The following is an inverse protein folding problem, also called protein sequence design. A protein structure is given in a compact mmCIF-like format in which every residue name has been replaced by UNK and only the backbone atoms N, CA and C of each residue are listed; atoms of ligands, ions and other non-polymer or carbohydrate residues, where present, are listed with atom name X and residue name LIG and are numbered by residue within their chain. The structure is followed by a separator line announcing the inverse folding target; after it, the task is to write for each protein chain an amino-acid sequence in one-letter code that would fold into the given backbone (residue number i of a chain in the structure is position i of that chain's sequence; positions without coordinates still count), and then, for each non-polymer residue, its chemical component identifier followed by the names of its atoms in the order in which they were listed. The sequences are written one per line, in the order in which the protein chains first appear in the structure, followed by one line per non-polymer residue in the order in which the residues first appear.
data_IF_492201753331
#
_entry.id   IF_492201753331
#
_cell.length_a   1.000
_cell.length_b   1.000
_cell.length_c   1.000
_cell.angle_alpha   90.00
_cell.angle_beta   90.00
_cell.angle_gamma   90.00
#
_symmetry.space_group_name_H-M   'P 1'
#
loop_
_entity.id
_entity.type
_entity.pdbx_description
1 polymer ?
#
# COMPACT_ATOMS: atom_id res chain seq x y z
N UNK A 1 -8.17 13.44 22.31
CA UNK A 1 -8.24 12.26 21.09
C UNK A 1 -7.90 10.93 21.53
N UNK A 2 -8.07 9.65 20.81
CA UNK A 2 -6.96 8.95 20.91
C UNK A 2 -6.56 8.75 20.01
N UNK A 3 -5.18 8.56 20.16
CA UNK A 3 -4.17 7.96 18.96
C UNK A 3 -4.15 6.86 18.49
N UNK A 4 -4.43 6.49 17.39
CA UNK A 4 -4.62 5.27 16.76
C UNK A 4 -3.21 4.78 16.20
N UNK A 5 -2.61 3.89 16.86
CA UNK A 5 -1.31 3.42 16.34
C UNK A 5 -1.40 2.08 15.06
N UNK A 6 -0.44 2.43 13.91
CA UNK A 6 -0.80 1.91 12.57
C UNK A 6 0.78 0.94 12.94
N UNK A 7 0.86 -0.24 12.56
CA UNK A 7 1.67 -0.91 12.39
C UNK A 7 2.39 -0.73 10.96
N UNK A 8 3.04 -0.35 10.27
CA UNK A 8 3.23 0.29 8.85
C UNK A 8 3.68 -1.05 8.31
N UNK A 9 3.70 -1.02 7.02
CA UNK A 9 3.99 -2.34 6.38
C UNK A 9 5.54 -2.46 6.20
N UNK A 10 6.34 -3.42 6.36
CA UNK A 10 7.98 -3.56 6.16
C UNK A 10 8.36 -4.87 5.54
N UNK A 11 8.80 -5.43 4.52
CA UNK A 11 9.02 -6.15 3.58
C UNK A 11 10.07 -7.03 4.07
N UNK A 12 9.65 -8.77 4.68
CA UNK A 12 10.49 -9.36 5.58
C UNK A 12 10.33 -9.29 6.84
N UNK A 13 9.56 -8.39 7.12
CA UNK A 13 9.65 -8.66 8.93
C UNK A 13 8.22 -8.35 9.50
N UNK A 14 6.99 -7.83 9.03
CA UNK A 14 5.67 -7.58 9.18
C UNK A 14 4.81 -8.83 8.81
N UNK A 15 5.27 -10.53 8.82
CA UNK A 15 4.69 -11.64 8.70
C UNK A 15 3.62 -11.04 9.60
N UNK A 16 3.05 -12.60 9.74
CA UNK A 16 1.72 -12.89 10.56
C UNK A 16 2.06 -12.90 11.88
N UNK A 17 2.84 -13.98 12.00
CA UNK A 17 3.38 -14.04 13.97
C UNK A 17 4.33 -12.44 14.46
N UNK A 18 4.98 -11.87 13.57
CA UNK A 18 4.90 -10.32 14.22
C UNK A 18 3.90 -9.30 14.12
N UNK A 19 3.29 -9.54 13.55
CA UNK A 19 1.60 -8.87 13.29
C UNK A 19 0.76 -8.64 14.43
N UNK A 20 0.71 -10.12 14.79
CA UNK A 20 0.06 -10.76 16.24
C UNK A 20 1.24 -10.13 17.25
N UNK A 21 2.24 -10.40 17.29
CA UNK A 21 3.15 -9.69 18.56
C UNK A 21 2.80 -7.80 18.59
N UNK A 22 2.75 -7.40 17.79
CA UNK A 22 2.26 -5.53 17.38
C UNK A 22 1.03 -5.52 18.26
N UNK A 23 0.25 -6.77 17.92
CA UNK A 23 -1.33 -6.40 17.63
C UNK A 23 -1.34 -6.42 19.49
N UNK A 24 -0.84 -7.55 19.74
CA UNK A 24 -0.64 -7.71 21.57
C UNK A 24 0.26 -6.62 22.34
N UNK A 25 0.56 -6.20 21.79
CA UNK A 25 1.59 -4.83 22.66
C UNK A 25 0.71 -3.40 22.46
N UNK A 26 -0.18 -3.51 21.33
CA UNK A 26 -1.09 -2.43 21.27
C UNK A 26 -1.32 -1.47 19.84
N UNK A 27 -0.85 -2.29 18.93
CA UNK A 27 -1.03 -1.74 17.62
C UNK A 27 -2.71 -1.97 17.53
N UNK A 28 -3.27 -1.19 17.06
CA UNK A 28 -4.73 -0.72 16.67
C UNK A 28 -5.17 -1.23 15.34
N UNK A 29 -4.37 -1.29 14.05
CA UNK A 29 -4.38 -1.13 12.95
C UNK A 29 -3.13 -1.94 12.64
N UNK A 30 -3.30 -3.19 11.76
CA UNK A 30 -1.91 -4.15 11.06
C UNK A 30 -2.08 -3.25 9.67
N UNK A 31 -0.75 -3.86 9.22
CA UNK A 31 -1.14 -3.93 7.52
C UNK A 31 0.17 -4.97 7.07
N UNK A 32 -0.55 -5.87 5.68
CA UNK A 32 0.63 -6.79 5.48
C UNK A 32 1.50 -6.33 5.10
N UNK A 33 2.84 -7.00 4.44
CA UNK A 33 3.72 -7.13 3.93
C UNK A 33 3.25 -6.26 2.39
N UNK A 34 4.01 -5.75 1.63
CA UNK A 34 3.39 -5.36 0.07
C UNK A 34 3.56 -6.58 -1.22
N UNK A 35 2.46 -6.70 -1.60
CA UNK A 35 2.14 -7.94 -2.53
C UNK A 35 2.51 -7.02 -4.06
N UNK A 36 2.60 -7.88 -4.63
CA UNK A 36 2.88 -7.40 -6.46
C UNK A 36 1.25 -7.74 -6.75
N UNK A 37 0.80 -6.91 -7.21
CA UNK A 37 -0.69 -7.00 -8.26
C UNK A 37 -0.23 -7.79 -9.36
N UNK A 38 1.15 -7.66 -10.35
CA UNK A 38 1.26 -8.14 -11.22
C UNK A 38 1.47 -9.96 -10.59
N UNK A 39 1.83 -10.42 -9.59
CA UNK A 39 1.78 -11.42 -8.91
C UNK A 39 0.22 -12.05 -8.74
N UNK A 40 -0.45 -11.52 -7.74
CA UNK A 40 -1.99 -11.73 -7.91
C UNK A 40 -2.36 -12.25 -9.64
N UNK A 41 -2.11 -11.48 -10.19
CA UNK A 41 -2.65 -11.44 -11.81
C UNK A 41 -2.52 -12.55 -12.50
N UNK A 42 -0.86 -12.51 -12.57
CA UNK A 42 -0.18 -13.81 -12.49
C UNK A 42 -0.64 -15.37 -12.19
N UNK A 43 -1.31 -15.08 -10.90
CA UNK A 43 -1.45 -16.45 -9.93
C UNK A 43 0.08 -16.97 -9.89
N UNK A 44 0.96 -15.99 -9.08
CA UNK A 44 1.88 -16.86 -8.62
C UNK A 44 1.88 -17.14 -7.27
N UNK A 45 1.91 -18.31 -6.84
CA UNK A 45 1.69 -19.26 -5.68
C UNK A 45 2.66 -18.50 -4.20
N UNK A 46 3.93 -18.04 -4.42
CA UNK A 46 4.27 -17.24 -3.51
C UNK A 46 3.72 -16.15 -2.98
N UNK A 47 3.13 -15.50 -4.19
CA UNK A 47 2.20 -14.00 -4.19
C UNK A 47 0.87 -14.59 -2.96
N UNK A 48 0.36 -15.50 -3.68
CA UNK A 48 -0.74 -16.02 -2.54
C UNK A 48 -0.28 -16.01 -1.09
N UNK A 49 0.42 -16.81 -0.38
CA UNK A 49 0.80 -17.03 0.54
C UNK A 49 1.20 -15.72 1.45
N UNK A 50 1.07 -14.93 0.71
CA UNK A 50 1.57 -13.28 1.30
C UNK A 50 -0.17 -12.81 1.34
N UNK A 51 -1.10 -13.13 0.95
CA UNK A 51 -2.69 -12.42 1.04
C UNK A 51 -2.52 -13.41 3.06
N UNK A 52 -2.61 -13.99 3.22
CA UNK A 52 -2.72 -15.01 4.33
C UNK A 52 -3.04 -14.26 5.64
N UNK A 53 -3.95 -13.93 6.47
CA UNK A 53 -4.13 -13.40 7.62
C UNK A 53 -5.08 -14.13 8.68
N UNK A 54 -5.59 -14.01 10.04
CA UNK A 54 -6.41 -14.45 10.54
C UNK A 54 -7.44 -12.93 11.19
N UNK A 55 -8.37 -13.70 11.82
CA UNK A 55 -9.24 -13.09 12.73
C UNK A 55 -8.60 -12.01 13.69
N UNK A 56 -7.91 -12.32 14.10
CA UNK A 56 -7.15 -11.99 15.36
C UNK A 56 -6.55 -10.68 15.20
N UNK A 57 -5.67 -10.98 13.58
CA UNK A 57 -4.89 -9.37 13.39
C UNK A 57 -5.81 -8.37 12.97
N UNK A 58 -7.18 -8.33 12.69
CA UNK A 58 -8.47 -7.46 12.06
C UNK A 58 -8.18 -6.22 12.92
N UNK A 59 -8.67 -5.12 12.94
CA UNK A 59 -8.58 -4.44 11.60
C UNK A 59 -7.38 -4.67 10.77
N UNK A 60 -7.08 -5.51 9.50
CA UNK A 60 -5.74 -5.44 9.04
C UNK A 60 -5.81 -4.74 7.63
N UNK A 61 -4.90 -3.68 7.19
CA UNK A 61 -4.85 -3.87 5.78
C UNK A 61 -3.92 -4.58 4.93
N UNK A 62 -4.42 -4.67 3.63
CA UNK A 62 -3.49 -5.67 2.65
C UNK A 62 -3.05 -4.25 1.79
N UNK A 63 -1.48 -4.47 1.80
CA UNK A 63 -0.77 -3.29 0.93
C UNK A 63 -0.20 -3.84 -0.49
N UNK A 64 -1.05 -3.19 -1.44
CA UNK A 64 -0.77 -3.91 -3.14
C UNK A 64 0.19 -3.03 -3.58
N UNK A 65 1.36 -2.85 -4.33
CA UNK A 65 2.39 -2.49 -5.09
C UNK A 65 2.23 -2.96 -6.34
N UNK A 66 2.60 -1.73 -7.81
CA UNK A 66 2.11 -2.28 -9.14
C UNK A 66 1.81 -0.57 -9.76
N UNK A 67 2.28 -0.81 -10.95
CA UNK A 67 2.48 0.73 -11.95
C UNK A 67 1.32 0.61 -13.04
N UNK A 68 0.63 -0.41 -13.09
CA UNK A 68 -0.56 -0.80 -14.34
C UNK A 68 -2.12 -0.69 -13.60
N UNK A 69 -2.31 0.19 -13.49
CA UNK A 69 -3.99 0.81 -13.39
C UNK A 69 -5.00 -0.51 -13.42
N UNK A 70 -5.23 -1.32 -15.13
CA UNK A 70 -6.20 -2.22 -15.12
C UNK A 70 -5.72 -3.67 -14.09
N UNK A 71 -4.51 -3.83 -13.80
CA UNK A 71 -3.22 -5.05 -13.07
C UNK A 71 -4.17 -4.41 -11.38
N UNK A 72 -3.74 -3.37 -10.87
CA UNK A 72 -4.15 -2.91 -9.68
C UNK A 72 -5.25 -3.14 -9.09
N UNK A 73 -6.22 -2.50 -10.61
CA UNK A 73 -7.63 -2.80 -10.02
C UNK A 73 -8.07 -4.01 -10.20
N UNK A 74 -7.32 -5.19 -10.84
CA UNK A 74 -7.93 -6.75 -10.83
C UNK A 74 -7.43 -7.22 -9.30
N UNK A 75 -6.57 -7.22 -9.35
CA UNK A 75 -5.35 -7.16 -8.22
C UNK A 75 -6.05 -6.77 -6.33
N UNK A 76 -6.72 -5.64 -6.49
CA UNK A 76 -7.70 -5.26 -5.55
C UNK A 76 -9.03 -6.04 -5.24
N UNK A 77 -9.58 -6.60 -6.22
CA UNK A 77 -10.45 -7.13 -6.22
C UNK A 77 -10.23 -8.29 -6.14
N UNK A 78 -9.09 -8.82 -6.41
CA UNK A 78 -8.63 -10.64 -5.55
C UNK A 78 -8.61 -10.50 -4.07
N UNK A 79 -8.27 -9.37 -3.78
CA UNK A 79 -7.98 -8.98 -2.22
C UNK A 79 -8.94 -8.57 -1.49
N UNK A 80 -9.79 -7.81 -1.90
CA UNK A 80 -11.05 -7.21 -1.55
C UNK A 80 -11.90 -8.96 -0.83
N UNK A 81 -11.99 -9.84 -1.95
CA UNK A 81 -12.74 -11.41 -1.26
C UNK A 81 -11.91 -12.05 -0.29
N UNK A 82 -10.79 -11.76 0.60
CA UNK A 82 -10.30 -11.82 1.41
C UNK A 82 -10.98 -11.35 2.86
N UNK A 83 -11.48 -10.10 2.55
CA UNK A 83 -11.87 -9.19 3.73
C UNK A 83 -11.37 -8.07 4.52
N UNK A 84 -10.08 -7.39 4.31
CA UNK A 84 -9.50 -7.08 4.85
C UNK A 84 -10.26 -5.57 5.26
N UNK A 85 -9.52 -4.85 6.21
CA UNK A 85 -10.38 -3.53 6.83
C UNK A 85 -10.19 -2.61 5.49
N UNK A 86 -9.35 -2.49 4.69
CA UNK A 86 -8.75 -1.10 3.94
C UNK A 86 -7.57 -2.34 2.65
N UNK A 87 -7.55 -1.52 1.57
CA UNK A 87 -6.42 -2.50 0.78
C UNK A 87 -5.37 -0.70 0.43
N UNK A 88 -4.19 -1.02 0.94
CA UNK A 88 -2.99 -0.02 0.63
C UNK A 88 -2.52 0.05 -0.60
N UNK A 89 -2.16 0.96 -0.72
CA UNK A 89 -0.72 1.40 -2.20
C UNK A 89 -0.18 1.83 -1.62
N UNK A 90 1.31 0.73 -2.19
CA UNK A 90 2.59 1.06 -2.09
C UNK A 90 3.10 2.19 -2.79
N UNK A 91 3.33 3.44 -3.04
CA UNK A 91 3.78 4.59 -3.19
C UNK A 91 5.15 4.87 -2.86
N UNK A 92 5.88 4.01 -2.13
CA UNK A 92 7.22 4.93 -1.10
C UNK A 92 8.42 3.71 -0.84
N UNK A 93 8.06 2.73 -1.66
CA UNK A 93 9.16 1.30 -1.58
C UNK A 93 10.53 2.04 -2.21
N UNK A 94 11.78 1.88 -1.70
CA UNK A 94 12.89 2.71 -2.70
C UNK A 94 13.80 1.86 -3.06
N UNK A 95 13.36 0.36 -2.56
CA UNK A 95 14.50 -0.40 -3.13
C UNK A 95 14.70 -0.53 -4.16
N UNK A 96 15.84 -1.22 -5.04
CA UNK A 96 15.87 -0.72 -7.00
C UNK A 96 15.37 -1.61 -7.51
N UNK A 97 14.91 -2.98 -6.98
CA UNK A 97 14.38 -3.75 -7.69
C UNK A 97 12.78 -3.78 -7.91
N UNK A 98 11.89 -2.44 -7.26
CA UNK A 98 10.55 -2.19 -6.96
C UNK A 98 10.67 -0.83 -8.27
N UNK A 99 11.43 -0.18 -7.64
CA UNK A 99 12.01 1.52 -8.29
C UNK A 99 12.28 1.29 -9.67
N UNK A 100 13.43 0.74 -10.05
CA UNK A 100 13.54 -0.07 -11.86
C UNK A 100 12.46 -0.42 -12.54
N UNK A 101 11.43 -1.41 -12.19
CA UNK A 101 10.51 -1.53 -12.56
C UNK A 101 9.24 -0.23 -12.98
N UNK A 102 9.22 1.02 -12.16
CA UNK A 102 8.29 1.92 -12.13
C UNK A 102 7.48 1.77 -10.91
N UNK A 103 7.94 0.70 -10.08
CA UNK A 103 6.46 0.94 -8.90
C UNK A 103 7.15 1.35 -7.44
N UNK A 104 6.47 1.57 -6.62
CA UNK A 104 6.92 2.17 -5.00
C UNK A 104 6.93 3.29 -5.25
N UNK A 105 8.07 3.79 -4.80
CA UNK A 105 8.83 5.72 -4.93
C UNK A 105 8.82 5.84 -6.28
N UNK A 106 8.89 5.23 -7.20
CA UNK A 106 8.98 5.38 -8.75
C UNK A 106 8.01 6.74 -9.24
N UNK A 107 6.63 6.27 -8.80
CA UNK A 107 5.22 6.41 -8.50
C UNK A 107 5.35 8.01 -8.11
N UNK A 108 6.43 8.72 -6.80
CA UNK A 108 6.25 10.04 -7.35
C UNK A 108 7.05 11.09 -7.80
N UNK A 109 7.31 10.67 -9.15
CA UNK A 109 8.19 11.39 -10.45
C UNK A 109 7.22 11.52 -11.29
N UNK A 110 5.73 10.78 -11.02
CA UNK A 110 4.63 10.91 -12.27
C UNK A 110 2.99 11.18 -11.41
N UNK A 111 2.69 11.96 -11.20
CA UNK A 111 1.53 12.08 -9.84
C UNK A 111 0.36 11.85 -11.36
N UNK A 112 0.14 11.90 -12.65
CA UNK A 112 -0.89 11.51 -13.23
C UNK A 112 -1.25 9.79 -13.34
N UNK A 113 -0.09 9.26 -13.49
CA UNK A 113 0.05 7.67 -13.51
C UNK A 113 -0.56 7.12 -12.01
N UNK A 114 0.10 7.50 -10.52
CA UNK A 114 0.06 7.82 -9.57
C UNK A 114 -1.55 7.89 -8.92
N UNK A 115 -2.16 8.78 -9.78
CA UNK A 115 -3.37 9.25 -9.59
C UNK A 115 -4.74 8.66 -10.30
N UNK A 116 -4.21 7.67 -11.60
CA UNK A 116 -4.99 6.85 -12.48
C UNK A 116 -4.81 5.15 -12.05
N UNK A 117 -3.89 5.23 -11.23
CA UNK A 117 -3.71 3.55 -10.17
C UNK A 117 -4.47 3.60 -9.29
N UNK A 118 -4.51 4.81 -7.95
CA UNK A 118 -5.36 5.03 -7.08
C UNK A 118 -6.80 5.09 -7.52
N UNK A 119 -7.18 5.67 -8.67
CA UNK A 119 -8.69 6.08 -9.02
C UNK A 119 -9.06 4.37 -9.29
N UNK A 120 -8.43 4.26 -10.44
CA UNK A 120 -8.85 2.39 -10.76
C UNK A 120 -9.18 1.56 -9.64
N UNK A 121 -8.12 1.59 -8.74
CA UNK A 121 -8.18 0.72 -7.62
C UNK A 121 -9.14 1.06 -6.54
N UNK A 122 -9.76 2.45 -6.49
CA UNK A 122 -10.81 2.83 -5.92
C UNK A 122 -12.56 2.25 -6.68
N UNK A 123 -12.34 2.68 -7.89
CA UNK A 123 -13.80 1.98 -8.61
C UNK A 123 -13.74 0.94 -8.33
N UNK A 124 -12.63 0.10 -8.36
CA UNK A 124 -13.15 -1.30 -8.74
C UNK A 124 -12.70 -2.47 -7.15
N UNK A 125 -12.81 -1.34 -6.02
CA UNK A 125 -13.28 -2.26 -4.43
C UNK A 125 -14.55 -1.14 -3.74
N UNK A 126 -15.17 -1.96 -2.43
CA UNK A 126 -16.18 -0.75 -1.99
C UNK A 126 -15.45 -0.49 -0.47
N UNK A 127 -14.06 -1.29 -0.36
CA UNK A 127 -13.48 -1.37 0.86
C UNK A 127 -12.55 0.07 0.95
N UNK A 128 -12.57 0.35 1.85
CA UNK A 128 -11.08 1.92 1.76
C UNK A 128 -10.41 1.50 1.31
N UNK A 129 -9.84 2.41 0.36
CA UNK A 129 -8.11 2.56 -0.15
C UNK A 129 -7.82 3.66 0.34
N UNK A 130 -6.50 3.54 0.65
CA UNK A 130 -5.50 4.01 1.11
C UNK A 130 -3.98 3.99 0.47
N UNK A 131 -3.05 5.22 0.74
CA UNK A 131 -1.67 5.24 -0.13
C UNK A 131 -0.35 5.21 0.69
N UNK A 132 0.24 4.98 0.66
CA UNK A 132 1.66 5.17 1.69
C UNK A 132 2.29 5.70 0.65
N UNK A 133 3.37 6.96 0.91
CA UNK A 133 4.13 7.46 0.32
C UNK A 133 5.37 7.89 0.80
N UNK A 134 6.08 8.21 0.68
CA UNK A 134 7.32 9.27 0.84
C UNK A 134 7.31 10.90 0.94
N UNK A 135 8.30 11.60 1.64
CA UNK A 135 8.39 13.48 1.20
C UNK A 135 8.44 13.55 -0.02
N UNK A 136 8.97 12.50 -0.91
CA UNK A 136 9.67 12.94 -2.25
C UNK A 136 10.59 11.52 -2.87
N UNK A 137 10.79 12.27 -4.08
CA UNK A 137 12.22 11.15 -4.79
C UNK A 137 13.51 11.58 -4.17
N UNK A 138 13.80 12.94 -4.06
CA UNK A 138 15.44 13.11 -3.69
C UNK A 138 14.85 14.75 -2.98
N UNK A 139 16.13 15.15 -2.24
CA UNK A 139 16.42 16.65 -1.32
C UNK A 139 15.43 17.52 -2.24
N UNK A 140 15.97 17.62 -3.57
CA UNK A 140 15.23 18.75 -4.51
C UNK A 140 14.35 18.50 -5.17
N UNK A 141 13.75 17.03 -5.32
CA UNK A 141 11.92 17.05 -5.47
C UNK A 141 11.08 16.32 -4.60
N UNK A 142 11.05 17.17 -3.40
CA UNK A 142 10.15 17.10 -2.47
C UNK A 142 8.70 18.04 -2.76
N UNK A 143 7.85 16.11 -3.13
CA UNK A 143 6.37 16.79 -3.52
C UNK A 143 5.22 16.20 -2.81
N UNK A 144 5.54 16.31 -1.67
CA UNK A 144 4.26 15.48 -0.80
C UNK A 144 3.12 15.95 -0.37
N UNK A 145 3.02 17.01 -0.93
CA UNK A 145 2.22 18.05 -0.91
C UNK A 145 1.01 17.97 -1.96
N UNK A 146 1.70 18.51 -3.47
CA UNK A 146 1.02 17.72 -4.24
C UNK A 146 0.79 16.07 -4.85
N UNK A 147 1.51 15.21 -3.88
CA UNK A 147 0.81 13.72 -4.19
C UNK A 147 0.05 13.43 -3.62
N UNK A 148 -0.28 14.39 -1.90
CA UNK A 148 -1.17 13.98 -1.81
C UNK A 148 -2.30 14.49 -1.90
N UNK A 149 -2.49 15.77 -2.33
CA UNK A 149 -3.48 16.36 -3.30
C UNK A 149 -4.09 15.51 -4.44
N UNK A 150 -3.18 14.99 -4.81
CA UNK A 150 -3.32 13.96 -6.14
C UNK A 150 -3.99 12.67 -5.90
N UNK A 151 -3.63 12.20 -4.36
CA UNK A 151 -4.52 10.71 -4.01
C UNK A 151 -5.52 11.40 -3.54
N UNK A 152 -6.15 12.41 -2.80
CA UNK A 152 -7.41 12.73 -2.13
C UNK A 152 -8.20 12.85 -3.69
N UNK A 153 -7.92 13.90 -4.39
CA UNK A 153 -8.52 13.99 -5.51
C UNK A 153 -8.90 12.38 -6.07
N UNK A 154 -8.24 11.74 -6.43
CA UNK A 154 -8.23 10.04 -6.71
C UNK A 154 -8.99 9.17 -5.71
N UNK A 155 -9.61 10.10 -4.82
CA UNK A 155 -10.25 9.18 -3.98
C UNK A 155 -10.02 8.14 -2.51
N UNK A 156 -8.32 8.46 -2.61
CA UNK A 156 -8.08 7.45 -1.68
C UNK A 156 -8.93 8.22 -0.02
N UNK A 157 -9.05 7.37 1.15
CA UNK A 157 -9.83 7.47 2.01
C UNK A 157 -8.88 8.29 3.12
N UNK A 158 -7.34 7.30 3.32
CA UNK A 158 -6.61 8.24 3.65
C UNK A 158 -5.10 7.52 3.23
N UNK A 159 -4.27 9.01 3.70
CA UNK A 159 -2.54 8.71 3.22
C UNK A 159 -1.76 8.61 4.73
N UNK A 160 -0.51 7.77 3.92
CA UNK A 160 0.19 8.27 5.10
C UNK A 160 1.66 8.52 4.49
N UNK A 161 2.47 8.94 5.23
CA UNK A 161 3.26 9.95 4.73
C UNK A 161 4.82 9.65 5.36
N UNK A 162 5.71 8.83 4.59
CA UNK A 162 6.96 8.53 5.46
C UNK A 162 7.70 9.82 5.24
N UNK A 163 8.43 10.19 6.28
CA UNK A 163 9.02 12.41 6.10
C UNK A 163 10.74 12.07 5.63
N UNK A 164 10.96 10.53 4.64
CA UNK A 164 12.40 10.84 4.16
C UNK A 164 12.21 10.85 2.70
N UNK A 165 13.01 11.07 2.20
CA UNK A 165 13.04 11.22 0.21
C UNK A 165 13.38 9.52 0.44
N UNK A 166 13.52 9.65 -0.90
CA UNK A 166 13.73 7.75 -1.80
C UNK A 166 15.71 7.89 -1.54
N UNK A 167 16.15 8.83 -1.38
CA UNK A 167 17.77 8.98 -1.09
C UNK A 167 17.48 8.94 0.51
#
# INVERSE_FOLDING_TARGET
MQTTLYLAPLAGITDSPFRRLCKKYGADVLCTEMISSRGIYYKDRKTAELLEFKDEEQPIGIQLFGNDPAIMAYAAKVVEERGPAFIDINMGCPMPKIVNNGDGCALMKDLLLAGQIIEATVKAVICPVTVKFRAGWSADRINAVEFAKTAEKSGASRITVHPRTRD
#
